data_IF_290032781813
#
_entry.id   IF_290032781813
#
_cell.length_a   1.000
_cell.length_b   1.000
_cell.length_c   1.000
_cell.angle_alpha   90.00
_cell.angle_beta   90.00
_cell.angle_gamma   90.00
#
_symmetry.space_group_name_H-M   'P 1'
#
loop_
_entity.id
_entity.type
_entity.pdbx_description
1 polymer ?
#
# COMPACT_ATOMS: atom_id res chain seq x y z
N UNK A 1 -42.09 -10.22 -33.46
CA UNK A 1 -43.09 -9.38 -31.63
C UNK A 1 -41.06 -9.13 -31.28
N UNK A 2 -41.37 -10.65 -30.60
CA UNK A 2 -39.93 -10.84 -29.67
C UNK A 2 -38.73 -10.47 -29.40
N UNK A 3 -38.22 -10.34 -30.92
CA UNK A 3 -36.96 -10.00 -31.27
C UNK A 3 -36.87 -8.80 -31.83
N UNK A 4 -37.93 -7.50 -31.48
CA UNK A 4 -37.73 -6.17 -31.59
C UNK A 4 -37.53 -5.61 -30.35
N UNK A 5 -38.45 -6.42 -29.16
CA UNK A 5 -38.44 -5.68 -27.73
C UNK A 5 -36.53 -5.82 -27.27
N UNK A 6 -36.26 -6.65 -27.85
CA UNK A 6 -34.55 -7.29 -27.29
C UNK A 6 -33.66 -6.29 -28.18
N UNK A 7 -33.96 -5.72 -29.68
CA UNK A 7 -33.10 -5.11 -30.23
C UNK A 7 -33.65 -3.49 -29.45
N UNK A 8 -34.48 -2.72 -29.50
CA UNK A 8 -35.35 -1.62 -28.36
C UNK A 8 -33.85 -1.44 -27.31
N UNK A 9 -34.32 -2.39 -26.26
CA UNK A 9 -33.34 -2.55 -24.85
C UNK A 9 -31.88 -2.85 -25.45
N UNK A 10 -31.40 -3.44 -26.18
CA UNK A 10 -29.59 -3.29 -26.55
C UNK A 10 -29.35 -1.80 -27.20
N UNK A 11 -30.25 -1.41 -27.93
CA UNK A 11 -29.85 0.05 -28.55
C UNK A 11 -29.86 1.15 -27.11
N UNK A 12 -30.98 1.14 -26.29
CA UNK A 12 -30.81 1.93 -24.70
C UNK A 12 -29.63 1.43 -24.16
N UNK A 13 -29.22 0.62 -23.72
CA UNK A 13 -28.70 0.12 -22.71
C UNK A 13 -27.18 1.01 -23.88
N UNK A 14 -26.44 0.52 -25.21
CA UNK A 14 -25.67 1.27 -25.65
C UNK A 14 -25.65 3.03 -25.69
N UNK A 15 -27.14 3.65 -25.82
CA UNK A 15 -27.29 4.91 -25.72
C UNK A 15 -26.51 5.22 -23.97
N UNK A 16 -26.95 4.34 -23.31
CA UNK A 16 -27.02 5.10 -21.82
C UNK A 16 -25.52 5.17 -21.58
N UNK A 17 -24.70 3.97 -22.04
CA UNK A 17 -23.57 3.52 -21.96
C UNK A 17 -22.39 4.55 -22.62
N UNK A 18 -22.86 4.92 -23.72
CA UNK A 18 -22.54 6.15 -24.50
C UNK A 18 -22.27 7.27 -23.84
N UNK A 19 -23.40 7.62 -23.32
CA UNK A 19 -23.61 8.85 -22.05
C UNK A 19 -22.91 8.86 -20.91
N UNK A 20 -23.00 7.63 -20.09
CA UNK A 20 -21.80 7.43 -19.31
C UNK A 20 -20.38 7.52 -19.43
N UNK A 21 -19.73 7.13 -21.02
CA UNK A 21 -18.38 7.19 -21.21
C UNK A 21 -18.23 8.45 -21.51
N UNK A 22 -19.53 9.51 -21.79
CA UNK A 22 -18.49 10.89 -21.98
C UNK A 22 -18.81 11.60 -20.77
N UNK A 23 -19.39 11.41 -19.83
CA UNK A 23 -19.26 11.93 -18.57
C UNK A 23 -18.25 11.08 -17.67
N UNK A 24 -17.60 10.15 -18.21
CA UNK A 24 -16.01 10.00 -17.21
C UNK A 24 -15.12 10.62 -18.22
N UNK A 25 -14.95 10.59 -19.68
CA UNK A 25 -14.33 11.59 -20.34
C UNK A 25 -13.99 12.79 -19.48
N UNK A 26 -15.04 13.36 -19.10
CA UNK A 26 -15.10 15.22 -18.34
C UNK A 26 -14.37 14.99 -17.03
N UNK A 27 -14.32 13.65 -16.33
CA UNK A 27 -13.90 13.54 -15.36
C UNK A 27 -12.39 13.36 -15.61
N UNK A 28 -12.03 12.78 -16.55
CA UNK A 28 -10.68 11.99 -16.84
C UNK A 28 -9.93 13.55 -17.23
N UNK A 29 -10.85 14.24 -17.86
CA UNK A 29 -9.88 15.95 -17.62
C UNK A 29 -9.84 16.45 -16.80
N UNK A 30 -10.52 16.64 -16.11
CA UNK A 30 -10.37 17.33 -14.94
C UNK A 30 -9.26 17.05 -14.26
N UNK A 31 -9.21 15.02 -14.10
CA UNK A 31 -8.06 14.66 -13.28
C UNK A 31 -6.22 15.33 -14.29
N UNK A 32 -6.60 15.27 -15.52
CA UNK A 32 -5.14 15.66 -16.00
C UNK A 32 -4.75 17.22 -15.88
N UNK A 33 -5.48 18.32 -15.27
CA UNK A 33 -5.61 19.50 -14.58
C UNK A 33 -5.06 19.15 -13.27
N UNK A 34 -5.42 18.23 -12.95
CA UNK A 34 -4.82 17.74 -11.30
C UNK A 34 -3.14 17.77 -10.78
N UNK A 35 -2.75 17.17 -12.08
CA UNK A 35 -1.01 17.43 -11.42
C UNK A 35 -0.40 18.56 -11.03
N UNK A 36 -0.74 20.09 -11.79
CA UNK A 36 -0.30 21.07 -11.09
C UNK A 36 -0.55 21.29 -10.01
N UNK A 37 -1.46 20.92 -8.80
CA UNK A 37 -2.40 20.88 -7.97
C UNK A 37 -1.94 20.12 -6.66
N UNK A 38 -1.22 18.90 -7.18
CA UNK A 38 -0.99 17.84 -6.24
C UNK A 38 0.37 18.35 -5.36
N UNK A 39 0.94 19.64 -5.63
CA UNK A 39 2.04 20.28 -4.91
C UNK A 39 1.23 20.67 -3.54
N UNK A 40 0.17 21.61 -3.48
CA UNK A 40 -0.84 21.52 -2.32
C UNK A 40 -1.46 21.22 -1.72
N UNK A 41 -1.18 19.66 -1.85
CA UNK A 41 -1.96 17.91 -1.17
C UNK A 41 -0.80 18.22 -0.06
N UNK A 42 -1.37 17.77 0.93
CA UNK A 42 -0.58 17.02 1.97
C UNK A 42 -0.86 15.60 1.42
N UNK A 43 0.75 15.12 2.08
CA UNK A 43 1.37 13.56 1.16
C UNK A 43 0.18 12.57 1.22
N UNK A 44 -0.91 12.52 2.32
CA UNK A 44 -1.40 11.39 2.34
C UNK A 44 -2.58 11.80 1.44
N UNK A 45 -2.94 13.27 1.53
CA UNK A 45 -4.07 13.45 0.27
C UNK A 45 -3.62 12.93 -1.15
N UNK A 46 -2.44 13.29 -1.68
CA UNK A 46 -1.77 12.87 -2.66
C UNK A 46 -1.71 11.08 -2.77
N UNK A 47 -1.57 10.18 -1.90
CA UNK A 47 -1.52 9.08 -1.90
C UNK A 47 -2.97 8.45 -1.95
N UNK A 48 -3.98 9.18 -1.44
CA UNK A 48 -5.32 8.91 -2.04
C UNK A 48 -5.60 9.54 -3.36
N UNK A 49 -5.09 10.47 -4.01
CA UNK A 49 -5.56 10.91 -5.34
C UNK A 49 -4.88 10.25 -6.32
N UNK A 50 -3.80 9.25 -5.93
CA UNK A 50 -2.75 8.43 -7.18
C UNK A 50 -3.74 7.14 -6.58
N UNK A 51 -3.68 6.73 -5.33
CA UNK A 51 -4.92 5.23 -4.96
C UNK A 51 -6.02 5.48 -5.74
N UNK A 52 -6.69 6.24 -6.11
CA UNK A 52 -8.18 6.62 -6.91
C UNK A 52 -7.76 6.23 -8.33
N UNK A 53 -6.77 7.09 -8.99
CA UNK A 53 -6.43 7.06 -10.19
C UNK A 53 -5.82 6.08 -10.43
N UNK A 54 -5.28 4.84 -10.13
CA UNK A 54 -4.52 3.57 -10.15
C UNK A 54 -5.73 2.77 -10.07
N UNK A 55 -7.14 3.12 -9.48
CA UNK A 55 -8.42 2.07 -9.28
C UNK A 55 -9.23 2.25 -10.80
N UNK A 56 -9.03 3.53 -11.01
CA UNK A 56 -10.26 4.19 -12.18
C UNK A 56 -9.31 3.51 -13.68
N UNK A 57 -8.31 3.67 -13.71
CA UNK A 57 -7.23 3.62 -14.82
C UNK A 57 -7.27 1.94 -15.01
N UNK A 58 -7.20 1.17 -13.60
CA UNK A 58 -7.44 -0.11 -13.63
C UNK A 58 -9.09 -0.51 -14.38
N UNK A 59 -9.94 -0.10 -13.91
CA UNK A 59 -11.19 -0.14 -13.96
C UNK A 59 -11.67 0.18 -15.33
N UNK A 60 -11.12 1.49 -16.21
CA UNK A 60 -11.31 1.66 -17.57
C UNK A 60 -10.64 0.83 -18.53
N UNK A 61 -9.28 0.34 -18.03
CA UNK A 61 -8.79 -0.79 -18.89
C UNK A 61 -9.70 -2.35 -18.67
N UNK A 62 -10.01 -2.46 -17.60
CA UNK A 62 -11.55 -3.84 -17.58
C UNK A 62 -12.25 -3.71 -18.42
N UNK A 63 -12.73 -2.38 -18.66
CA UNK A 63 -13.85 -2.16 -19.34
C UNK A 63 -13.60 -2.13 -20.55
N UNK A 64 -12.29 -1.58 -21.39
CA UNK A 64 -12.06 -1.79 -22.78
C UNK A 64 -11.71 -3.34 -23.07
N UNK A 65 -10.99 -4.22 -22.49
CA UNK A 65 -11.00 -5.74 -22.40
C UNK A 65 -12.42 -6.18 -22.78
N UNK A 66 -13.52 -6.06 -22.39
CA UNK A 66 -14.95 -6.06 -22.07
C UNK A 66 -15.39 -6.03 -23.37
N UNK A 67 -14.86 -4.83 -23.45
CA UNK A 67 -15.46 -4.24 -25.22
C UNK A 67 -15.34 -5.19 -26.13
N UNK A 68 -13.91 -5.28 -26.23
CA UNK A 68 -12.97 -5.86 -27.64
C UNK A 68 -13.47 -7.49 -27.44
N UNK A 69 -14.43 -8.42 -26.93
CA UNK A 69 -14.72 -9.73 -26.75
C UNK A 69 -13.90 -10.21 -26.63
N UNK A 70 -12.42 -9.70 -26.16
CA UNK A 70 -11.31 -10.44 -25.86
C UNK A 70 -11.25 -11.20 -24.74
N UNK A 71 -11.35 -12.31 -24.19
CA UNK A 71 -11.29 -13.02 -22.58
C UNK A 71 -10.06 -12.34 -22.07
N UNK A 72 -10.15 -12.06 -20.95
CA UNK A 72 -9.52 -10.98 -20.09
C UNK A 72 -7.97 -12.19 -19.38
N UNK A 73 -7.63 -13.01 -20.38
CA UNK A 73 -6.88 -13.77 -19.78
C UNK A 73 -5.76 -13.01 -19.65
N UNK A 74 -4.92 -12.23 -20.01
CA UNK A 74 -3.26 -11.70 -19.72
C UNK A 74 -3.34 -10.39 -19.00
N UNK A 75 -4.26 -9.63 -18.13
CA UNK A 75 -4.12 -9.23 -16.84
C UNK A 75 -4.48 -9.88 -15.88
N UNK A 76 -3.61 -10.40 -14.44
CA UNK A 76 -4.07 -10.30 -13.44
C UNK A 76 -4.81 -9.12 -12.83
N UNK A 77 -5.93 -9.10 -13.26
CA UNK A 77 -6.92 -7.75 -13.05
C UNK A 77 -7.31 -8.06 -11.14
N UNK A 78 -7.28 -9.28 -10.68
CA UNK A 78 -7.60 -10.01 -9.44
C UNK A 78 -6.22 -9.29 -9.13
N UNK A 79 -5.09 -9.71 -9.29
CA UNK A 79 -3.96 -9.15 -8.16
C UNK A 79 -3.88 -7.96 -8.66
N UNK A 80 -4.01 -6.70 -9.67
CA UNK A 80 -4.08 -5.59 -9.36
C UNK A 80 -4.35 -4.67 -8.49
N UNK A 81 -6.10 -5.43 -8.26
CA UNK A 81 -7.36 -4.87 -7.36
C UNK A 81 -6.50 -5.14 -6.47
N UNK A 82 -5.96 -6.40 -5.68
CA UNK A 82 -5.94 -6.73 -4.63
C UNK A 82 -4.59 -6.03 -3.60
N UNK A 83 -4.00 -5.61 -4.93
CA UNK A 83 -2.33 -4.51 -4.24
C UNK A 83 -3.27 -3.28 -4.11
N UNK A 84 -3.96 -2.63 -5.32
CA UNK A 84 -4.76 -1.60 -4.50
C UNK A 84 -5.15 -1.31 -3.45
N UNK A 85 -6.26 -2.37 -2.98
CA UNK A 85 -6.89 -2.44 -1.88
C UNK A 85 -5.79 -2.50 -0.80
N UNK A 86 -4.59 -3.00 -1.01
CA UNK A 86 -3.45 -2.86 0.32
C UNK A 86 -3.20 -1.47 0.72
N UNK A 87 -3.31 -0.95 -0.75
CA UNK A 87 -2.80 0.57 -0.29
C UNK A 87 -3.72 1.19 0.27
N UNK A 88 -4.97 1.27 -0.41
CA UNK A 88 -6.34 1.65 0.52
C UNK A 88 -6.22 1.58 1.87
N UNK A 89 -6.36 0.37 2.16
CA UNK A 89 -5.38 -0.15 3.78
C UNK A 89 -4.74 0.58 4.77
N UNK A 90 -3.39 0.37 4.30
CA UNK A 90 -2.22 1.19 4.62
C UNK A 90 -2.77 2.64 4.93
N UNK A 91 -3.63 3.21 4.00
CA UNK A 91 -3.86 4.89 3.70
C UNK A 91 -4.81 4.98 4.99
N UNK A 92 -5.76 4.04 4.97
CA UNK A 92 -7.04 4.27 6.09
C UNK A 92 -6.32 3.84 7.58
N UNK A 93 -5.21 3.02 7.78
CA UNK A 93 -4.31 2.82 8.77
C UNK A 93 -3.56 3.96 9.65
N UNK A 94 -3.20 4.77 8.52
CA UNK A 94 -2.38 6.12 8.64
C UNK A 94 -3.35 7.52 8.90
N UNK A 95 -4.59 7.53 8.95
CA UNK A 95 -5.56 8.37 8.45
C UNK A 95 -6.08 8.29 10.16
N UNK A 96 -6.86 7.22 10.43
CA UNK A 96 -6.87 6.41 11.88
C UNK A 96 -5.99 6.49 12.43
N UNK A 97 -5.15 7.56 13.43
CA UNK A 97 -3.98 7.56 14.55
C UNK A 97 -5.11 6.22 15.25
N UNK A 98 -4.02 5.26 15.30
CA UNK A 98 -4.35 3.98 16.36
C UNK A 98 -3.98 4.56 17.39
N UNK A 99 -5.89 4.24 17.80
CA UNK A 99 -6.16 5.36 19.52
C UNK A 99 -5.88 3.89 20.12
N UNK A 100 -5.16 2.69 19.71
CA UNK A 100 -5.28 1.81 20.47
C UNK A 100 -3.59 1.07 20.34
N UNK A 101 -2.66 1.58 19.34
CA UNK A 101 -1.32 1.33 19.25
C UNK A 101 -0.41 2.66 18.73
N UNK A 102 0.31 3.36 18.88
CA UNK A 102 0.86 4.62 18.57
C UNK A 102 2.21 3.10 17.95
N UNK A 103 2.57 3.61 16.98
CA UNK A 103 4.18 2.57 16.35
C UNK A 103 4.87 2.65 17.81
N UNK A 104 5.24 1.42 18.58
CA UNK A 104 5.44 1.86 19.58
C UNK A 104 7.50 1.52 19.32
N UNK A 105 7.92 2.50 18.24
CA UNK A 105 9.28 2.66 18.27
C UNK A 105 10.21 3.49 19.30
N UNK A 106 9.93 3.14 20.54
CA UNK A 106 10.13 4.01 21.96
C UNK A 106 11.66 3.96 21.72
N UNK A 107 12.51 5.07 21.37
CA UNK A 107 13.35 4.90 21.06
C UNK A 107 13.94 4.46 22.45
N UNK A 108 15.31 3.45 22.50
CA UNK A 108 15.91 3.07 24.10
C UNK A 108 16.96 4.28 24.05
N UNK A 109 16.92 5.34 24.54
CA UNK A 109 17.31 6.48 24.94
C UNK A 109 18.51 6.07 25.68
N UNK A 110 18.70 4.96 26.95
CA UNK A 110 19.65 4.64 27.45
C UNK A 110 20.74 3.72 26.58
N UNK A 111 20.34 2.71 25.40
CA UNK A 111 21.39 2.38 24.78
C UNK A 111 21.67 3.76 23.75
N UNK A 112 21.15 4.91 23.35
CA UNK A 112 21.54 5.92 22.73
C UNK A 112 22.29 6.60 23.74
N UNK A 113 22.60 6.59 24.89
CA UNK A 113 23.55 7.44 25.73
C UNK A 113 24.42 6.16 25.81
N UNK A 114 24.49 4.97 26.12
CA UNK A 114 25.77 4.56 26.17
C UNK A 114 26.68 4.42 25.01
N UNK A 115 25.88 4.19 23.59
CA UNK A 115 26.63 4.90 22.20
C UNK A 115 27.26 5.55 22.67
N UNK A 116 26.73 6.77 23.05
CA UNK A 116 27.04 8.55 22.82
C UNK A 116 28.83 8.45 24.10
N UNK A 117 27.92 7.73 24.91
CA UNK A 117 29.53 8.10 26.31
C UNK A 117 30.47 6.94 25.53
N UNK A 118 30.19 5.92 25.00
CA UNK A 118 31.33 5.12 24.28
C UNK A 118 32.13 5.47 23.33
N UNK A 119 31.64 6.38 22.41
CA UNK A 119 32.28 7.38 21.23
C UNK A 119 32.94 8.74 21.67
N UNK A 120 32.92 9.02 22.81
CA UNK A 120 32.85 10.16 23.78
C UNK A 120 34.17 9.93 24.57
N UNK A 121 34.03 9.20 25.65
CA UNK A 121 35.00 8.51 25.95
C UNK A 121 36.43 7.91 25.36
N UNK A 122 37.25 8.32 25.45
CA UNK A 122 38.41 7.79 24.64
C UNK A 122 38.97 6.83 25.50
N UNK A 123 38.98 5.45 25.33
CA UNK A 123 40.02 4.70 25.81
C UNK A 123 40.81 5.55 25.85
N UNK A 124 41.03 5.95 27.78
CA UNK A 124 42.64 6.11 28.16
C UNK A 124 42.52 4.48 28.57
N UNK A 125 43.78 4.18 27.59
CA UNK A 125 44.41 2.78 28.10
C UNK A 125 45.38 2.85 29.20
N UNK A 126 44.88 2.01 29.88
CA UNK A 126 45.62 1.19 31.22
C UNK A 126 44.75 0.33 31.65
N UNK A 127 45.87 -0.91 31.60
CA UNK A 127 45.74 -1.90 32.51
C UNK A 127 44.17 -3.02 32.87
N UNK A 128 44.63 -3.83 32.13
CA UNK A 128 43.80 -5.54 32.71
C UNK A 128 42.73 -5.44 33.18
N UNK A 129 41.57 -5.76 32.43
CA UNK A 129 40.33 -6.68 32.30
C UNK A 129 39.35 -6.68 31.19
N UNK A 130 40.09 -6.15 30.44
CA UNK A 130 39.07 -6.33 28.78
C UNK A 130 38.40 -7.27 28.16
N UNK A 131 38.53 -8.62 28.73
CA UNK A 131 38.21 -9.65 27.96
C UNK A 131 37.51 -10.87 28.38
N UNK A 132 36.31 -9.98 29.07
CA UNK A 132 34.97 -11.03 28.83
C UNK A 132 33.37 -10.04 28.88
N UNK A 133 33.39 -10.12 27.44
CA UNK A 133 32.04 -9.87 27.12
C UNK A 133 31.83 -10.62 25.51
N UNK A 134 32.45 -11.36 25.01
CA UNK A 134 31.99 -12.08 23.60
C UNK A 134 32.05 -13.69 23.52
N UNK A 135 31.26 -14.12 24.96
CA UNK A 135 31.30 -15.60 25.22
C UNK A 135 29.65 -15.78 26.12
N UNK A 136 29.03 -15.12 25.70
CA UNK A 136 27.38 -15.72 26.02
C UNK A 136 26.71 -15.54 25.14
N UNK A 137 27.22 -16.38 23.51
CA UNK A 137 26.18 -16.57 22.51
C UNK A 137 26.74 -18.08 22.43
N UNK A 138 26.36 -18.98 22.88
CA UNK A 138 26.61 -20.73 22.86
C UNK A 138 26.31 -20.99 23.93
N UNK A 139 25.09 -21.61 24.36
CA UNK A 139 24.23 -23.67 24.67
C UNK A 139 22.99 -23.26 25.39
N UNK A 140 21.86 -23.26 24.83
CA UNK A 140 21.00 -23.58 24.94
C UNK A 140 20.82 -25.23 24.20
N UNK A 141 21.07 -25.90 25.04
CA UNK A 141 20.69 -27.24 24.44
C UNK A 141 19.02 -27.59 24.98
N UNK A 142 18.27 -28.03 24.15
CA UNK A 142 17.12 -28.56 24.04
C UNK A 142 16.65 -29.73 24.56
N UNK A 143 16.31 -29.63 25.97
CA UNK A 143 15.83 -30.83 27.21
C UNK A 143 14.52 -31.61 26.63
N UNK A 144 14.97 -32.49 26.08
CA UNK A 144 13.91 -33.61 25.75
C UNK A 144 14.14 -34.51 27.00
N UNK A 145 12.78 -34.54 27.83
CA UNK A 145 12.29 -35.34 29.00
C UNK A 145 11.54 -36.11 28.30
N UNK A 146 11.83 -37.79 27.80
CA UNK A 146 10.84 -39.06 27.92
C UNK A 146 11.21 -39.79 29.11
N UNK A 147 9.90 -40.30 29.51
CA UNK A 147 9.82 -41.67 30.67
C UNK A 147 8.88 -40.83 31.84
N UNK A 148 7.97 -41.10 32.44
CA UNK A 148 7.82 -42.35 32.00
C UNK A 148 6.12 -42.37 32.26
#
# INVERSE_FOLDING_TARGET
FFFMADKDKLVSAITQFNEHLKKIQVQCDMLKELEPHMDDLSACEQARVNCAVAYSTHALMWMYFKSQGSLSAHLPAQKELARIQTYFKRLDSENTPEKDNPPSHKLDKAAADRFIKANIEKPKADTETGKKRIRQSKQQKPNKKARK
#
